data_IF_946642230556
#
_entry.id   IF_946642230556
#
_cell.length_a   1.000
_cell.length_b   1.000
_cell.length_c   1.000
_cell.angle_alpha   90.00
_cell.angle_beta   90.00
_cell.angle_gamma   90.00
#
_symmetry.space_group_name_H-M   'P 1'
#
loop_
_entity.id
_entity.type
_entity.pdbx_description
1 polymer ?
#
# COMPACT_ATOMS: atom_id res chain seq x y z
N UNK A 1 19.67 -15.72 4.29
CA UNK A 1 18.96 -14.92 3.63
C UNK A 1 17.38 -14.77 4.23
N UNK A 2 16.82 -14.15 4.11
CA UNK A 2 15.14 -13.94 4.53
C UNK A 2 15.15 -12.62 3.03
N UNK A 3 13.54 -13.06 2.57
CA UNK A 3 13.38 -12.20 1.34
C UNK A 3 11.44 -12.36 1.51
N UNK A 4 11.12 -10.57 0.91
CA UNK A 4 9.36 -10.39 1.09
C UNK A 4 9.44 -9.45 -0.08
N UNK A 5 8.46 -9.90 -1.07
CA UNK A 5 8.00 -8.97 -1.93
C UNK A 5 7.37 -7.40 -1.10
N UNK A 6 7.45 -6.41 -1.67
CA UNK A 6 6.56 -5.28 -1.63
C UNK A 6 6.19 -4.39 -2.97
N UNK A 7 5.35 -3.37 -2.97
CA UNK A 7 5.10 -2.97 -4.17
C UNK A 7 5.02 -1.42 -4.18
N UNK A 8 4.25 -0.35 -5.15
CA UNK A 8 4.20 0.77 -5.18
C UNK A 8 3.22 1.42 -4.73
N UNK A 9 3.06 2.48 -4.30
CA UNK A 9 2.28 3.23 -3.68
C UNK A 9 1.19 4.14 -4.04
N UNK A 10 2.01 4.45 -5.01
CA UNK A 10 1.74 5.86 -6.04
C UNK A 10 1.63 5.14 -7.63
N UNK A 11 0.81 5.23 -8.09
CA UNK A 11 1.01 5.37 -9.67
C UNK A 11 1.99 5.63 -10.33
N UNK A 12 2.55 4.65 -11.28
CA UNK A 12 3.52 5.44 -11.92
C UNK A 12 4.83 5.71 -11.34
N UNK A 13 4.73 5.58 -10.36
CA UNK A 13 6.13 5.76 -9.11
C UNK A 13 7.53 5.05 -9.78
N UNK A 14 8.09 6.14 -9.91
CA UNK A 14 9.66 5.45 -10.55
C UNK A 14 10.54 5.26 -9.64
N UNK A 15 10.71 5.26 -8.24
CA UNK A 15 11.14 5.07 -7.26
C UNK A 15 11.01 4.60 -6.31
N UNK A 16 11.31 3.56 -5.54
CA UNK A 16 11.30 3.00 -4.20
C UNK A 16 12.81 3.66 -3.24
N UNK A 17 12.10 4.26 -1.59
CA UNK A 17 13.56 4.17 -0.99
C UNK A 17 13.43 2.89 0.10
N UNK A 18 14.37 2.31 -0.09
CA UNK A 18 14.32 1.14 0.90
C UNK A 18 14.87 1.84 2.45
N UNK A 19 14.75 1.72 3.53
CA UNK A 19 14.86 1.90 4.73
C UNK A 19 15.19 0.62 5.92
N UNK A 20 16.36 0.72 5.80
CA UNK A 20 16.41 -0.49 6.65
C UNK A 20 16.84 0.01 8.54
N UNK A 21 16.12 -0.58 9.13
CA UNK A 21 16.28 -0.18 10.69
C UNK A 21 16.28 -0.89 11.61
N UNK A 22 16.90 -1.33 12.51
CA UNK A 22 16.88 -2.14 13.76
C UNK A 22 16.80 -1.68 15.32
N UNK A 23 15.66 -2.70 15.66
CA UNK A 23 14.77 -2.73 16.80
C UNK A 23 13.66 -3.23 17.17
N UNK A 24 12.88 -3.56 18.17
CA UNK A 24 11.85 -4.44 18.78
C UNK A 24 10.22 -3.34 18.58
N UNK A 25 10.80 -2.09 18.16
CA UNK A 25 9.55 -1.29 18.17
C UNK A 25 8.51 -1.27 16.83
N UNK A 26 7.39 -1.27 16.94
CA UNK A 26 6.76 -1.54 15.43
C UNK A 26 6.41 -0.27 15.01
N UNK A 27 7.06 0.84 15.13
CA UNK A 27 6.96 1.84 13.97
C UNK A 27 8.38 2.03 13.96
N UNK A 28 8.66 2.10 12.69
CA UNK A 28 10.04 2.30 11.53
C UNK A 28 10.73 3.12 12.43
N UNK A 29 10.00 4.70 12.63
CA UNK A 29 11.07 5.44 13.14
C UNK A 29 11.15 5.83 14.58
N UNK A 30 10.59 4.53 15.45
CA UNK A 30 10.84 4.51 16.88
C UNK A 30 12.36 3.67 17.03
N UNK A 31 12.72 3.19 15.36
CA UNK A 31 13.42 2.56 15.75
C UNK A 31 15.13 2.74 15.03
N UNK A 32 16.27 2.35 15.43
CA UNK A 32 17.73 2.62 14.98
C UNK A 32 17.82 2.35 13.11
N UNK A 33 17.59 3.71 12.22
CA UNK A 33 18.02 3.56 10.86
C UNK A 33 19.54 3.06 11.00
N UNK A 34 19.60 2.31 10.04
CA UNK A 34 20.92 1.54 9.53
C UNK A 34 21.69 2.12 8.64
N UNK A 35 20.78 2.32 7.42
CA UNK A 35 21.26 2.83 6.10
C UNK A 35 19.76 2.68 4.94
N UNK A 36 19.50 3.46 4.70
CA UNK A 36 19.25 3.71 3.72
C UNK A 36 19.15 3.73 1.73
N UNK A 37 18.27 3.16 0.74
CA UNK A 37 18.60 3.48 -0.28
C UNK A 37 17.72 3.70 -1.23
N UNK A 38 17.81 4.03 -2.82
CA UNK A 38 16.63 4.07 -3.34
C UNK A 38 16.84 3.31 -4.43
N UNK A 39 15.79 2.07 -4.66
CA UNK A 39 15.72 1.43 -6.48
C UNK A 39 15.09 2.48 -7.51
N UNK A 40 15.93 3.17 -8.63
CA UNK A 40 14.87 3.81 -9.15
C UNK A 40 14.94 3.49 -10.98
N UNK A 41 14.69 4.27 -11.37
CA UNK A 41 13.78 3.93 -13.10
C UNK A 41 13.08 2.55 -13.38
N UNK A 42 11.52 2.38 -11.73
CA UNK A 42 11.03 1.93 -12.17
C UNK A 42 10.13 2.02 -13.57
N UNK A 43 9.49 0.60 -14.40
CA UNK A 43 8.38 1.60 -15.30
C UNK A 43 7.48 1.93 -14.90
N UNK A 44 6.93 2.96 -15.81
CA UNK A 44 5.18 3.24 -15.29
C UNK A 44 4.25 2.41 -15.03
N UNK A 45 3.61 2.02 -14.01
CA UNK A 45 2.67 1.00 -13.82
C UNK A 45 1.72 1.90 -12.81
N UNK A 46 0.26 0.77 -12.87
CA UNK A 46 -0.36 1.47 -11.39
C UNK A 46 0.25 0.29 -10.08
N UNK A 47 -0.36 1.13 -9.47
CA UNK A 47 0.39 1.24 -7.91
C UNK A 47 -0.16 -0.48 -7.62
N UNK A 48 0.74 -1.07 -6.25
CA UNK A 48 0.23 -2.44 -6.39
C UNK A 48 1.24 -3.48 -7.23
N UNK A 49 1.34 -2.81 -8.73
CA UNK A 49 1.37 -3.96 -9.55
C UNK A 49 3.28 -4.43 -9.58
N UNK A 50 3.93 -3.34 -9.63
CA UNK A 50 5.38 -3.73 -9.43
C UNK A 50 5.49 -4.81 -8.28
N UNK A 51 6.28 -5.37 -8.62
CA UNK A 51 6.76 -6.33 -7.71
C UNK A 51 8.27 -5.99 -7.48
N UNK A 52 8.17 -5.74 -6.15
CA UNK A 52 9.79 -5.12 -5.51
C UNK A 52 10.81 -6.29 -4.22
N UNK A 53 11.00 -7.34 -4.90
CA UNK A 53 11.94 -8.31 -3.75
C UNK A 53 13.03 -7.59 -3.10
N UNK A 54 12.83 -7.71 -1.67
CA UNK A 54 13.71 -7.38 -0.81
C UNK A 54 14.26 -7.83 0.02
N UNK A 55 15.60 -8.35 -0.45
CA UNK A 55 16.16 -9.30 0.29
C UNK A 55 17.22 -8.84 1.44
N UNK A 56 16.62 -9.83 2.74
CA UNK A 56 18.00 -9.48 3.80
C UNK A 56 19.32 -10.67 3.95
N UNK A 57 20.25 -10.18 3.39
CA UNK A 57 21.41 -11.20 4.08
C UNK A 57 22.30 -11.01 5.23
N UNK A 58 22.60 -11.68 6.49
CA UNK A 58 22.96 -11.15 7.31
C UNK A 58 24.22 -12.56 7.10
N UNK A 59 25.95 -11.83 7.12
CA UNK A 59 26.55 -12.84 7.69
C UNK A 59 27.01 -13.41 8.69
N UNK A 60 28.09 -14.27 8.66
CA UNK A 60 28.91 -14.85 10.03
C UNK A 60 29.47 -13.52 10.90
N UNK A 61 30.30 -12.49 10.01
CA UNK A 61 30.79 -11.57 10.66
C UNK A 61 29.58 -10.59 11.16
N UNK A 62 28.20 -10.61 11.03
CA UNK A 62 27.35 -9.22 10.95
C UNK A 62 27.26 -8.40 10.18
N UNK A 63 27.55 -8.65 9.56
CA UNK A 63 27.42 -7.61 7.72
C UNK A 63 26.06 -7.83 7.61
N UNK A 64 25.59 -7.00 7.18
CA UNK A 64 23.98 -7.20 6.61
C UNK A 64 24.00 -6.70 5.63
N UNK A 65 23.68 -7.67 4.39
CA UNK A 65 23.11 -7.50 2.88
C UNK A 65 21.83 -6.87 2.49
N UNK A 66 21.44 -5.87 2.37
CA UNK A 66 20.41 -5.70 1.90
C UNK A 66 19.99 -5.25 0.72
N UNK A 67 19.03 -6.02 -0.65
CA UNK A 67 19.65 -6.30 -1.72
C UNK A 67 17.93 -5.72 -2.00
N UNK A 68 17.32 -4.81 -3.02
CA UNK A 68 15.55 -5.22 -3.74
C UNK A 68 16.46 -5.10 -4.81
N UNK A 69 15.16 -5.81 -5.61
CA UNK A 69 15.10 -6.11 -6.91
C UNK A 69 13.45 -6.23 -7.70
N UNK A 70 13.30 -5.36 -8.81
CA UNK A 70 12.38 -5.36 -9.52
C UNK A 70 11.84 -6.37 -10.15
N UNK A 71 10.92 -7.58 -9.71
CA UNK A 71 10.77 -8.55 -10.80
C UNK A 71 10.20 -8.63 -12.10
N UNK A 72 9.86 -7.51 -12.23
CA UNK A 72 9.85 -6.94 -13.84
C UNK A 72 10.73 -6.58 -14.65
N UNK A 73 11.58 -5.63 -14.21
CA UNK A 73 12.94 -5.05 -14.97
C UNK A 73 14.45 -6.05 -14.52
N UNK A 74 14.44 -6.28 -13.68
CA UNK A 74 15.56 -6.93 -13.11
C UNK A 74 16.24 -6.06 -12.52
N UNK A 75 15.70 -4.94 -12.75
CA UNK A 75 16.76 -4.06 -11.94
C UNK A 75 16.75 -3.90 -10.18
N UNK A 76 18.29 -3.71 -10.18
CA UNK A 76 18.38 -4.33 -8.36
C UNK A 76 19.52 -2.87 -7.59
N UNK A 77 19.23 -2.30 -6.61
CA UNK A 77 20.19 -1.95 -6.10
C UNK A 77 20.16 -2.52 -4.63
N UNK A 78 21.13 -2.47 -4.09
CA UNK A 78 21.98 -3.35 -2.98
C UNK A 78 22.41 -1.84 -2.33
N UNK A 79 22.78 -2.34 -0.56
CA UNK A 79 23.77 -1.75 0.66
C UNK A 79 24.18 -2.57 1.12
N UNK A 80 25.94 -2.48 1.85
CA UNK A 80 26.57 -3.69 2.80
C UNK A 80 26.15 -2.49 3.89
N UNK A 81 25.68 -2.82 4.63
CA UNK A 81 25.47 -2.34 6.04
C UNK A 81 26.74 -2.72 6.93
N UNK A 82 27.94 -2.59 7.62
CA UNK A 82 28.59 -3.18 8.18
C UNK A 82 28.22 -2.52 9.91
N UNK A 83 27.76 -3.96 10.79
CA UNK A 83 27.60 -3.13 11.67
C UNK A 83 28.88 -2.82 12.77
N UNK A 84 29.37 -1.10 12.79
CA UNK A 84 30.27 -0.35 12.92
C UNK A 84 30.09 -0.64 14.62
N UNK A 85 30.48 -1.27 15.22
CA UNK A 85 29.85 -1.66 16.49
C UNK A 85 28.04 -1.96 16.54
N UNK A 86 27.70 -3.24 16.89
CA UNK A 86 26.14 -3.42 17.22
C UNK A 86 25.74 -3.12 17.91
N UNK A 87 24.85 -2.73 18.36
CA UNK A 87 23.94 -2.43 19.49
C UNK A 87 24.85 -3.33 20.77
N UNK A 88 25.12 -2.53 22.15
CA UNK A 88 25.69 -3.60 23.00
C UNK A 88 24.27 -3.86 23.97
N UNK A 89 24.82 -4.83 24.72
CA UNK A 89 23.88 -5.84 25.38
C UNK A 89 23.00 -5.20 25.86
N UNK A 90 23.75 -3.67 26.68
CA UNK A 90 22.57 -2.30 27.96
C UNK A 90 22.00 -1.82 26.63
N UNK A 91 22.21 -1.46 25.18
CA UNK A 91 21.40 -0.73 24.32
C UNK A 91 20.06 -2.09 23.86
N UNK A 92 20.62 -2.83 23.74
CA UNK A 92 19.59 -4.11 23.11
C UNK A 92 18.77 -4.32 24.89
N UNK A 93 19.30 -4.48 25.80
CA UNK A 93 18.18 -4.50 27.09
C UNK A 93 17.11 -2.89 27.06
N UNK A 94 17.57 -2.22 27.01
CA UNK A 94 16.98 -0.89 27.07
C UNK A 94 15.92 -1.04 25.68
N UNK A 95 16.06 -0.57 24.51
CA UNK A 95 15.09 -1.40 23.16
C UNK A 95 14.31 -2.08 23.65
N UNK A 96 14.50 -3.33 24.55
CA UNK A 96 13.40 -3.94 24.75
C UNK A 96 12.84 -3.77 25.92
N UNK A 97 13.56 -2.79 27.02
CA UNK A 97 12.61 -2.55 28.13
C UNK A 97 11.44 -1.13 27.42
N UNK A 98 12.24 -0.65 26.73
CA UNK A 98 11.19 0.41 25.58
C UNK A 98 10.19 0.21 25.19
N UNK A 99 10.18 -0.87 24.44
CA UNK A 99 9.10 -1.36 23.39
C UNK A 99 8.20 -2.53 24.06
N UNK A 100 8.87 -2.94 25.80
CA UNK A 100 7.66 -3.89 26.31
C UNK A 100 7.13 -2.50 27.07
N UNK A 101 7.23 -1.18 27.56
CA UNK A 101 6.43 -0.33 27.85
C UNK A 101 5.80 0.38 27.06
N UNK A 102 6.30 0.55 25.85
CA UNK A 102 5.12 1.06 24.54
C UNK A 102 4.57 0.13 23.89
N UNK A 103 4.23 -0.95 24.45
CA UNK A 103 3.56 -1.95 23.39
C UNK A 103 2.43 -1.75 23.38
N UNK A 104 1.44 -1.07 24.00
CA UNK A 104 0.08 -0.68 24.41
C UNK A 104 -0.34 0.46 22.98
N UNK A 105 0.73 1.08 23.01
CA UNK A 105 0.88 2.76 22.65
C UNK A 105 1.10 2.25 20.84
N UNK A 106 2.16 1.74 21.13
CA UNK A 106 2.52 1.09 19.18
C UNK A 106 1.54 0.22 18.86
N UNK A 107 1.24 -1.01 19.66
CA UNK A 107 -0.53 -1.61 19.23
C UNK A 107 -1.06 -0.29 18.44
N UNK A 108 -1.79 0.43 18.97
CA UNK A 108 -3.21 1.54 19.00
C UNK A 108 -2.05 2.07 17.35
N UNK A 109 -1.02 2.86 17.51
CA UNK A 109 -0.08 3.29 16.27
C UNK A 109 -0.60 2.49 15.05
N UNK A 110 -0.05 0.70 15.81
CA UNK A 110 -0.03 0.17 14.18
C UNK A 110 -2.04 0.35 13.60
N UNK A 111 -2.39 -0.16 14.32
CA UNK A 111 -3.75 -0.38 14.51
C UNK A 111 -4.17 1.35 13.15
N UNK A 112 -3.93 2.34 14.01
CA UNK A 112 -4.56 4.10 13.37
C UNK A 112 -3.36 3.91 11.68
N UNK A 113 -2.13 3.33 11.61
CA UNK A 113 -1.71 3.82 10.33
C UNK A 113 -1.98 2.12 9.43
N UNK A 114 -2.53 0.93 9.69
CA UNK A 114 -2.87 0.14 8.85
C UNK A 114 -4.40 0.36 8.73
N UNK A 115 -5.58 0.87 9.41
CA UNK A 115 -6.43 1.28 8.69
C UNK A 115 -6.75 3.05 7.93
N UNK A 116 -5.64 3.52 8.13
CA UNK A 116 -5.16 4.58 7.43
C UNK A 116 -4.51 4.02 5.79
N UNK A 117 -3.52 2.58 5.84
CA UNK A 117 -3.84 2.16 4.58
C UNK A 117 -4.39 1.33 3.93
N UNK A 118 -5.68 0.99 4.44
CA UNK A 118 -6.29 0.07 4.17
C UNK A 118 -7.39 1.60 3.17
N UNK A 119 -7.77 2.63 4.32
CA UNK A 119 -8.62 3.66 3.76
C UNK A 119 -7.85 3.87 2.38
N UNK A 120 -6.72 4.56 2.26
CA UNK A 120 -6.01 5.30 0.87
C UNK A 120 -6.09 4.05 -0.07
N UNK A 121 -6.07 2.87 0.26
CA UNK A 121 -6.17 1.95 -0.88
C UNK A 121 -7.53 2.20 -1.21
N UNK A 122 -8.38 1.84 -0.62
CA UNK A 122 -10.07 1.89 -0.98
C UNK A 122 -10.26 3.34 -1.86
N UNK A 123 -10.05 4.56 -0.73
CA UNK A 123 -10.20 6.10 -1.66
C UNK A 123 -9.60 6.01 -2.97
N UNK A 124 -8.64 5.49 -3.50
CA UNK A 124 -7.98 5.52 -4.67
C UNK A 124 -8.53 4.60 -5.68
N UNK A 125 -8.91 3.33 -5.34
CA UNK A 125 -9.88 2.29 -6.02
C UNK A 125 -11.08 2.85 -6.42
N UNK A 126 -11.99 3.71 -5.79
CA UNK A 126 -13.24 4.58 -5.73
C UNK A 126 -13.04 5.78 -6.71
N UNK A 127 -12.03 6.42 -6.62
CA UNK A 127 -11.66 7.31 -7.03
C UNK A 127 -11.59 7.00 -8.62
N UNK A 128 -10.68 6.03 -8.96
CA UNK A 128 -10.46 5.66 -10.19
C UNK A 128 -11.78 5.01 -11.14
N UNK A 129 -12.29 4.12 -10.15
CA UNK A 129 -13.83 3.74 -10.41
C UNK A 129 -14.90 4.93 -10.85
N UNK A 130 -14.96 5.63 -9.84
CA UNK A 130 -15.95 6.88 -10.47
C UNK A 130 -15.59 7.72 -11.84
N UNK A 131 -14.14 7.57 -12.11
CA UNK A 131 -13.69 8.18 -13.04
C UNK A 131 -13.72 7.75 -14.24
N UNK A 132 -13.90 6.54 -14.52
CA UNK A 132 -14.23 5.45 -15.41
C UNK A 132 -15.59 4.84 -15.87
N UNK A 133 -16.44 4.86 -14.52
CA UNK A 133 -17.67 4.65 -14.44
C UNK A 133 -18.94 5.17 -14.36
N UNK A 134 -18.72 6.68 -13.81
CA UNK A 134 -19.01 7.58 -13.26
C UNK A 134 -20.30 7.83 -13.52
N UNK A 135 -20.44 8.03 -15.11
CA UNK A 135 -21.38 8.17 -16.23
C UNK A 135 -22.18 6.98 -15.99
N UNK A 136 -22.23 5.82 -15.33
CA UNK A 136 -22.90 4.37 -15.44
C UNK A 136 -24.08 4.10 -14.56
N UNK A 137 -23.47 5.45 -13.22
CA UNK A 137 -24.37 5.80 -12.40
C UNK A 137 -25.44 7.09 -12.20
N UNK A 138 -26.43 6.80 -10.92
CA UNK A 138 -27.04 8.17 -10.32
C UNK A 138 -26.25 9.35 -10.59
N UNK A 139 -26.88 10.84 -10.56
CA UNK A 139 -26.11 11.69 -10.24
C UNK A 139 -26.25 11.25 -8.40
N UNK A 140 -27.29 10.99 -7.99
CA UNK A 140 -27.54 10.80 -6.46
C UNK A 140 -26.50 9.91 -5.80
N UNK A 141 -25.98 8.58 -6.40
CA UNK A 141 -24.94 7.86 -5.96
C UNK A 141 -23.85 8.79 -6.28
N UNK A 142 -23.43 8.66 -7.56
CA UNK A 142 -22.22 9.61 -7.84
C UNK A 142 -21.87 10.50 -6.33
N UNK A 143 -22.50 11.26 -6.35
CA UNK A 143 -22.49 12.46 -5.58
C UNK A 143 -22.23 11.72 -3.61
N UNK A 144 -22.88 10.66 -3.70
CA UNK A 144 -22.76 10.01 -2.26
C UNK A 144 -21.15 9.12 -1.89
N UNK A 145 -20.59 9.07 -3.10
CA UNK A 145 -19.49 8.43 -3.52
C UNK A 145 -18.49 9.20 -3.39
N UNK A 146 -18.22 10.44 -4.16
CA UNK A 146 -17.72 11.53 -4.02
C UNK A 146 -17.54 12.37 -2.33
N UNK A 147 -18.63 12.58 -1.90
CA UNK A 147 -18.68 12.85 -0.76
C UNK A 147 -18.13 11.77 0.75
N UNK A 148 -18.38 10.66 0.52
CA UNK A 148 -17.83 9.71 1.12
C UNK A 148 -16.24 9.25 1.60
N UNK A 149 -15.61 9.61 -0.22
CA UNK A 149 -14.01 9.61 -0.75
C UNK A 149 -13.95 10.78 -0.01
N UNK A 150 -14.20 12.38 0.19
CA UNK A 150 -13.80 13.08 0.96
C UNK A 150 -13.68 13.51 2.34
N UNK A 151 -14.92 12.69 2.91
CA UNK A 151 -14.91 12.62 4.39
C UNK A 151 -13.88 11.35 4.51
N UNK A 152 -13.73 10.24 3.83
CA UNK A 152 -12.40 9.50 4.74
C UNK A 152 -11.18 10.22 4.63
N UNK A 153 -10.78 10.52 3.05
CA UNK A 153 -9.40 11.23 2.76
C UNK A 153 -9.11 12.50 3.82
N UNK A 154 -9.97 13.23 4.12
CA UNK A 154 -9.91 14.16 5.40
C UNK A 154 -9.67 13.81 6.57
N UNK A 155 -9.89 12.34 7.41
CA UNK A 155 -9.59 11.63 8.27
C UNK A 155 -8.16 10.85 8.26
N UNK A 156 -7.85 10.39 7.07
CA UNK A 156 -6.90 9.52 6.73
C UNK A 156 -5.79 10.77 6.88
N UNK A 157 -5.88 12.22 6.28
CA UNK A 157 -5.05 13.35 6.38
C UNK A 157 -5.24 14.22 7.74
N UNK A 158 -5.43 14.05 8.87
CA UNK A 158 -5.69 14.46 10.12
C UNK A 158 -4.45 14.29 10.86
N UNK A 159 -4.14 15.22 11.61
CA UNK A 159 -2.75 15.66 12.13
C UNK A 159 -2.62 14.05 13.23
N UNK A 160 -3.75 13.48 13.86
CA UNK A 160 -4.06 12.92 14.49
C UNK A 160 -5.10 11.89 14.08
N UNK A 161 -4.77 10.59 12.92
CA UNK A 161 -5.45 10.13 12.61
C UNK A 161 -6.73 9.12 14.35
N UNK A 162 -7.48 9.30 13.63
CA UNK A 162 -8.54 8.42 14.65
C UNK A 162 -9.15 7.18 13.78
N UNK A 163 -8.61 5.83 14.55
CA UNK A 163 -8.22 4.47 13.83
C UNK A 163 -9.97 4.20 13.82
N UNK A 164 -10.72 4.52 15.09
CA UNK A 164 -12.22 4.43 14.97
C UNK A 164 -12.81 4.62 13.78
N UNK A 165 -13.01 6.60 13.86
CA UNK A 165 -13.34 7.20 12.55
C UNK A 165 -12.96 6.93 11.08
N UNK A 166 -11.74 6.82 11.25
CA UNK A 166 -10.89 5.69 9.53
C UNK A 166 -11.99 4.71 9.18
N UNK A 167 -12.17 3.61 10.33
CA UNK A 167 -12.84 2.52 10.08
C UNK A 167 -14.16 2.71 9.94
N UNK A 168 -14.57 3.53 10.24
CA UNK A 168 -16.11 3.57 10.43
C UNK A 168 -16.44 4.33 8.65
N UNK A 169 -15.90 5.90 8.40
CA UNK A 169 -16.16 6.32 7.16
C UNK A 169 -14.99 5.28 5.91
N UNK A 170 -14.57 4.32 5.86
CA UNK A 170 -14.14 3.41 5.44
C UNK A 170 -15.27 2.45 5.12
N UNK A 171 -16.30 1.72 6.60
CA UNK A 171 -17.18 1.51 5.73
C UNK A 171 -17.97 1.81 4.92
N UNK A 172 -18.68 2.91 5.51
CA UNK A 172 -19.54 4.11 4.49
C UNK A 172 -18.94 4.34 3.21
N UNK A 173 -17.81 4.43 2.87
CA UNK A 173 -17.08 4.43 1.77
C UNK A 173 -17.30 3.27 0.99
N UNK A 174 -17.35 1.71 1.61
CA UNK A 174 -17.66 0.47 1.13
C UNK A 174 -19.21 0.08 0.75
N UNK A 175 -19.88 0.60 1.51
CA UNK A 175 -21.26 0.36 1.44
C UNK A 175 -21.80 1.32 0.01
N UNK A 176 -21.30 2.67 -0.10
CA UNK A 176 -21.93 3.59 -1.20
C UNK A 176 -21.21 2.95 -2.41
N UNK A 177 -20.34 2.52 -2.17
CA UNK A 177 -19.31 2.06 -3.41
C UNK A 177 -19.61 0.38 -4.06
N UNK A 178 -21.03 -0.26 -2.97
CA UNK A 178 -21.07 -0.90 -3.80
C UNK A 178 -21.78 -0.72 -4.65
N UNK A 179 -22.57 -0.09 -4.41
CA UNK A 179 -23.63 0.37 -6.33
C UNK A 179 -23.16 1.00 -7.05
N UNK A 180 -21.69 1.21 -7.12
CA UNK A 180 -21.22 1.29 -8.47
C UNK A 180 -20.21 0.17 -9.04
N UNK A 181 -19.94 -0.71 -7.78
CA UNK A 181 -19.93 -1.76 -8.11
C UNK A 181 -21.02 -3.28 -9.12
N UNK A 182 -22.16 -2.46 -8.53
CA UNK A 182 -23.36 -3.04 -9.30
C UNK A 182 -23.33 -2.50 -10.74
N UNK A 183 -23.62 -1.21 -10.64
CA UNK A 183 -23.81 -0.36 -12.15
C UNK A 183 -22.21 -0.76 -13.11
N UNK A 184 -20.83 -0.79 -12.60
CA UNK A 184 -20.15 -1.60 -13.53
C UNK A 184 -20.31 -2.72 -13.82
N UNK A 185 -20.47 -3.79 -12.92
CA UNK A 185 -20.98 -5.73 -13.29
C UNK A 185 -22.43 -5.55 -14.51
N UNK A 186 -23.05 -4.81 -14.03
CA UNK A 186 -24.25 -4.89 -14.97
C UNK A 186 -23.96 -4.41 -16.43
N UNK A 187 -23.43 -2.80 -16.43
CA UNK A 187 -22.49 -2.39 -17.67
C UNK A 187 -21.76 -3.37 -18.50
N UNK A 188 -20.92 -4.06 -17.80
CA UNK A 188 -19.88 -5.02 -18.52
C UNK A 188 -20.42 -6.27 -18.51
N UNK A 189 -21.60 -6.58 -18.06
CA UNK A 189 -22.37 -7.63 -18.74
C UNK A 189 -22.79 -7.24 -19.87
N UNK A 190 -23.98 -6.38 -19.86
CA UNK A 190 -24.41 -5.81 -21.38
C UNK A 190 -22.98 -5.65 -22.37
N UNK A 191 -22.29 -5.04 -22.22
CA UNK A 191 -20.71 -5.19 -23.38
C UNK A 191 -20.83 -6.57 -23.87
N UNK A 192 -20.48 -7.74 -22.81
CA UNK A 192 -20.14 -9.06 -23.03
C UNK A 192 -21.27 -9.59 -24.01
N UNK A 193 -22.39 -9.23 -23.46
CA UNK A 193 -23.66 -9.85 -24.76
C UNK A 193 -23.45 -9.21 -25.77
N UNK A 194 -23.25 -8.02 -26.30
CA UNK A 194 -23.36 -7.33 -26.99
C UNK A 194 -21.86 -7.75 -28.39
N UNK A 195 -21.26 -7.96 -27.68
CA UNK A 195 -19.95 -8.60 -28.65
C UNK A 195 -20.61 -10.21 -29.35
N UNK A 196 -21.18 -11.24 -28.44
CA UNK A 196 -21.53 -11.93 -29.10
C UNK A 196 -22.38 -12.08 -30.23
N UNK A 197 -23.51 -10.92 -30.16
CA UNK A 197 -24.35 -10.56 -31.40
C UNK A 197 -23.55 -9.96 -32.11
N UNK A 198 -22.39 -9.65 -32.68
CA UNK A 198 -21.45 -9.32 -34.09
C UNK A 198 -21.20 -10.19 -34.42
N UNK A 199 -20.79 -11.53 -34.06
CA UNK A 199 -20.11 -12.64 -34.55
C UNK A 199 -21.09 -13.58 -35.51
N UNK A 200 -22.18 -13.54 -35.15
CA UNK A 200 -23.36 -14.30 -35.69
C UNK A 200 -23.99 -13.30 -37.21
N UNK A 201 -23.68 -12.69 -37.31
CA UNK A 201 -24.59 -11.31 -38.71
C UNK A 201 -23.52 -11.65 -39.53
N UNK A 202 -22.41 -12.33 -40.15
CA UNK A 202 -21.13 -12.07 -41.37
C UNK A 202 -20.84 -13.18 -41.84
N UNK A 203 -21.74 -13.73 -42.26
CA UNK A 203 -22.30 -14.66 -42.94
C UNK A 203 -22.81 -15.05 -44.31
N UNK A 204 -23.80 -13.90 -44.58
CA UNK A 204 -24.52 -14.24 -45.42
C UNK A 204 -23.83 -13.00 -46.94
N UNK A 205 -23.07 -13.42 -48.36
CA UNK A 205 -23.23 -12.87 -49.52
C UNK A 205 -22.47 -13.99 -49.98
#
# INVERSE_FOLDING_TARGET
>A
KKSQTFSTADDNQQAVTIRVSQGEREMAADNKLLGQFDLVGLPPAPRGVPQIEVTFDIDANGIVQVSAKDKGTGKEQQIRIQASGGLSDADIEKMVKDAEANAEADKKRREAVEAKNQAESLIHSSEKSLKDYGDKVSETDRTAISDAIAALKSSVEATEPDAEDIKAKTQTLMEVSMKLGQAIYEAQQAEAGSADATAAGGDEN
#
